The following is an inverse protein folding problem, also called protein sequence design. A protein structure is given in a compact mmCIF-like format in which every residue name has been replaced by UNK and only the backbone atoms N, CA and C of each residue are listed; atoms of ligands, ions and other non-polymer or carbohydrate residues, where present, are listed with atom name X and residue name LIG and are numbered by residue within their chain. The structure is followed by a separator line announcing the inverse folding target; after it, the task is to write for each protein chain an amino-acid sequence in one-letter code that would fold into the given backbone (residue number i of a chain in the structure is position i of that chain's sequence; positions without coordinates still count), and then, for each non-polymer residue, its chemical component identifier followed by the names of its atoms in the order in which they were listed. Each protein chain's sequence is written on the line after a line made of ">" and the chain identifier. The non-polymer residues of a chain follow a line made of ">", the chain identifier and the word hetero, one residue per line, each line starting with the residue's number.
data_IF_979020853657
#
_entry.id   IF_979020853657
#
_cell.length_a   1.000
_cell.length_b   1.000
_cell.length_c   1.000
_cell.angle_alpha   90.00
_cell.angle_beta   90.00
_cell.angle_gamma   90.00
#
_symmetry.space_group_name_H-M   'P 1'
#
loop_
_entity.id
_entity.type
_entity.pdbx_description
1 polymer ?
#
# COMPACT_ATOMS: atom_id res chain seq x y z
N UNK A 1 7.26 18.82 16.66
CA UNK A 1 6.78 18.21 17.83
C UNK A 1 7.53 18.65 19.41
N UNK A 2 6.81 19.40 20.26
CA UNK A 2 7.06 19.54 21.47
C UNK A 2 7.60 18.70 22.30
N UNK A 3 8.78 18.40 23.12
CA UNK A 3 9.05 17.33 23.97
C UNK A 3 7.73 16.74 24.96
N UNK A 4 6.96 17.70 25.08
CA UNK A 4 5.75 17.81 25.82
C UNK A 4 4.64 16.98 25.57
N UNK A 5 4.39 16.88 24.19
CA UNK A 5 3.49 15.89 23.45
C UNK A 5 3.42 14.62 24.33
N UNK A 6 2.25 14.06 24.35
CA UNK A 6 2.15 13.25 25.50
C UNK A 6 0.83 12.12 24.25
N UNK A 7 1.47 10.71 24.22
CA UNK A 7 0.68 9.97 23.39
C UNK A 7 -0.37 10.02 24.12
N UNK A 8 -1.67 9.25 23.43
CA UNK A 8 -3.31 9.35 23.86
C UNK A 8 -3.75 8.16 23.56
N UNK A 9 -4.06 7.15 24.11
CA UNK A 9 -5.00 5.52 23.85
C UNK A 9 -6.40 6.19 23.52
N UNK A 10 -7.23 6.30 22.34
CA UNK A 10 -8.18 6.70 21.64
C UNK A 10 -8.95 5.23 21.74
N UNK A 11 -8.39 4.46 21.06
CA UNK A 11 -9.46 3.43 20.24
C UNK A 11 -8.57 2.01 20.49
N UNK A 12 -8.97 0.71 20.34
CA UNK A 12 -8.60 -0.22 20.34
C UNK A 12 -8.65 -1.32 21.46
N UNK A 13 -7.46 -1.98 21.79
CA UNK A 13 -7.04 -2.93 23.07
C UNK A 13 -8.16 -3.92 23.65
N UNK A 14 -7.70 -4.33 24.41
CA UNK A 14 -8.58 -5.56 24.82
C UNK A 14 -9.97 -5.12 25.32
N UNK A 15 -10.78 -4.24 25.72
CA UNK A 15 -11.30 -3.57 26.33
C UNK A 15 -12.14 -3.08 24.54
N UNK A 16 -11.93 -3.22 23.34
CA UNK A 16 -12.28 -2.67 22.41
C UNK A 16 -12.62 -1.45 22.31
N UNK A 17 -12.15 -0.34 22.61
CA UNK A 17 -12.17 1.39 22.90
C UNK A 17 -12.55 1.50 21.98
N UNK A 18 -13.94 2.54 21.95
CA UNK A 18 -14.01 3.28 20.80
C UNK A 18 -15.20 2.11 19.63
N UNK A 19 -15.15 1.01 20.13
CA UNK A 19 -15.31 -0.35 19.49
C UNK A 19 -14.80 -0.85 18.14
N UNK A 20 -13.40 -0.40 18.00
CA UNK A 20 -12.43 -0.92 17.44
C UNK A 20 -12.34 -2.28 17.71
N UNK A 21 -11.57 -3.32 17.11
CA UNK A 21 -11.08 -4.50 17.62
C UNK A 21 -9.72 -4.68 18.24
N UNK A 22 -9.41 -5.50 19.09
CA UNK A 22 -7.72 -5.51 19.42
C UNK A 22 -7.34 -6.50 18.12
N UNK A 23 -6.88 -6.15 16.80
CA UNK A 23 -5.83 -6.36 16.20
C UNK A 23 -4.48 -5.76 16.02
N UNK A 24 -3.83 -6.30 15.09
CA UNK A 24 -2.52 -5.38 14.14
C UNK A 24 -3.08 -4.44 13.52
N UNK A 25 -3.05 -3.36 13.52
CA UNK A 25 -3.73 -1.92 12.02
C UNK A 25 -2.70 -2.00 11.42
N UNK A 26 -2.88 -1.76 10.06
CA UNK A 26 -1.60 -1.60 9.08
C UNK A 26 -1.66 -0.61 8.37
N UNK A 27 -3.08 0.01 8.02
CA UNK A 27 -2.66 1.33 7.72
C UNK A 27 -3.68 2.17 8.76
N UNK A 28 -3.27 3.48 8.33
CA UNK A 28 -4.24 4.62 8.85
C UNK A 28 -4.37 5.42 7.96
N UNK A 29 -5.28 6.08 7.22
CA UNK A 29 -5.78 7.18 6.82
C UNK A 29 -7.02 8.22 6.89
N UNK A 30 -6.39 9.37 6.88
CA UNK A 30 -7.23 10.62 6.77
C UNK A 30 -7.98 11.24 5.69
N UNK A 31 -9.26 11.34 5.71
CA UNK A 31 -9.83 11.95 4.31
C UNK A 31 -10.59 12.85 4.96
N UNK A 32 -10.24 14.41 4.74
CA UNK A 32 -11.46 15.50 4.69
C UNK A 32 -12.95 15.08 4.53
N UNK A 33 -14.17 15.46 4.91
CA UNK A 33 -15.42 15.47 4.66
C UNK A 33 -16.15 16.28 5.72
N UNK A 34 -17.03 17.12 5.12
CA UNK A 34 -17.51 18.12 5.06
C UNK A 34 -17.81 18.48 6.51
N UNK A 35 -16.41 19.67 6.99
CA UNK A 35 -15.39 19.83 8.06
C UNK A 35 -15.18 19.33 8.94
N UNK A 36 -15.30 17.72 8.34
CA UNK A 36 -14.55 16.75 9.99
C UNK A 36 -13.04 16.06 9.00
N UNK A 37 -12.60 15.27 9.77
CA UNK A 37 -11.46 14.40 9.04
C UNK A 37 -12.04 12.49 9.61
N UNK A 38 -12.18 11.92 8.61
CA UNK A 38 -12.70 10.59 8.46
C UNK A 38 -11.92 9.76 8.72
N UNK A 39 -11.28 9.06 10.10
CA UNK A 39 -10.74 8.23 9.78
C UNK A 39 -10.54 6.83 9.45
N UNK A 40 -10.05 6.50 8.45
CA UNK A 40 -10.06 4.77 8.34
C UNK A 40 -8.81 4.00 8.48
N UNK A 41 -9.14 2.67 9.34
CA UNK A 41 -7.83 1.59 9.77
C UNK A 41 -8.14 0.85 8.50
N UNK A 42 -7.39 -0.09 8.79
CA UNK A 42 -6.91 -1.82 7.51
C UNK A 42 -6.55 -2.48 8.85
N UNK A 43 -7.26 -3.32 8.75
CA UNK A 43 -7.15 -5.05 9.92
C UNK A 43 -6.97 -5.97 8.95
N UNK A 44 -6.44 -7.22 10.32
CA UNK A 44 -7.11 -8.11 9.50
C UNK A 44 -8.25 -8.74 9.61
N UNK A 45 -9.30 -7.68 9.71
CA UNK A 45 -10.22 -8.14 9.08
C UNK A 45 -11.51 -7.03 8.72
N UNK A 46 -10.58 -7.04 7.59
CA UNK A 46 -11.19 -5.81 6.63
C UNK A 46 -10.66 -3.74 7.59
N UNK A 47 -11.60 -3.34 6.86
CA UNK A 47 -11.50 -1.92 7.11
C UNK A 47 -12.68 -1.41 7.91
N UNK A 48 -11.80 -0.02 8.78
CA UNK A 48 -12.85 0.01 9.92
C UNK A 48 -12.80 1.64 9.93
N UNK A 49 -14.21 2.78 9.87
CA UNK A 49 -14.14 3.58 9.97
C UNK A 49 -14.73 4.67 10.93
N UNK A 50 -14.46 5.72 11.55
CA UNK A 50 -14.49 6.47 12.16
C UNK A 50 -14.98 8.22 11.78
N UNK A 51 -16.21 8.58 11.64
CA UNK A 51 -16.65 9.59 11.04
C UNK A 51 -15.96 11.17 11.22
N UNK A 52 -15.76 10.86 12.36
CA UNK A 52 -14.64 12.40 12.70
C UNK A 52 -13.81 11.85 13.85
N UNK A 53 -12.25 12.14 13.49
CA UNK A 53 -11.25 12.29 14.34
C UNK A 53 -11.52 13.17 15.39
N UNK A 54 -12.19 14.64 15.41
CA UNK A 54 -12.04 14.91 16.90
C UNK A 54 -13.06 14.68 17.88
N UNK A 55 -13.90 14.25 17.23
CA UNK A 55 -14.74 13.83 17.98
C UNK A 55 -14.37 12.16 18.75
N UNK A 56 -13.76 11.48 18.03
CA UNK A 56 -12.86 10.22 18.73
C UNK A 56 -11.83 10.47 19.79
N UNK A 57 -10.59 11.88 19.55
CA UNK A 57 -10.05 12.14 20.60
C UNK A 57 -10.67 12.85 21.55
N UNK A 58 -11.91 13.20 21.52
CA UNK A 58 -12.84 13.47 22.90
C UNK A 58 -13.71 12.19 23.21
N UNK A 59 -13.30 10.96 22.97
CA UNK A 59 -13.88 10.15 23.75
C UNK A 59 -15.29 9.54 22.95
N UNK A 60 -16.35 10.21 22.11
CA UNK A 60 -17.09 10.16 21.45
C UNK A 60 -17.23 9.55 19.98
N UNK A 61 -18.00 8.81 19.87
CA UNK A 61 -18.47 7.61 18.60
C UNK A 61 -17.94 6.54 18.94
N UNK A 62 -17.90 5.67 17.50
CA UNK A 62 -17.53 4.18 17.50
C UNK A 62 -17.08 3.78 16.00
N UNK A 63 -16.18 2.99 16.21
CA UNK A 63 -15.57 2.80 14.82
C UNK A 63 -16.75 2.03 14.33
N UNK A 64 -16.86 1.85 12.84
CA UNK A 64 -17.68 0.77 12.00
C UNK A 64 -16.79 -0.20 11.14
N UNK A 65 -17.28 -1.62 11.00
CA UNK A 65 -16.57 -1.90 9.78
C UNK A 65 -17.14 -1.39 8.65
N UNK A 66 -16.96 -1.40 7.85
CA UNK A 66 -17.26 -0.92 6.38
C UNK A 66 -17.24 -1.93 5.26
N UNK A 67 -16.75 -3.06 5.62
CA UNK A 67 -16.64 -4.35 5.08
C UNK A 67 -18.19 -5.52 5.53
N UNK A 68 -18.52 -4.94 6.30
CA UNK A 68 -19.74 -5.46 7.11
C UNK A 68 -20.94 -6.60 6.21
N UNK A 69 -21.10 -7.60 5.98
CA UNK A 69 -22.08 -8.35 5.26
C UNK A 69 -21.06 -8.51 3.40
N UNK A 70 -19.87 -8.27 3.69
CA UNK A 70 -18.94 -8.19 2.28
C UNK A 70 -18.55 -9.53 2.17
N UNK A 71 -17.69 -9.53 0.98
CA UNK A 71 -17.00 -11.02 1.02
C UNK A 71 -15.04 -10.66 1.46
N UNK A 72 -14.61 -9.68 2.16
CA UNK A 72 -14.16 -8.98 2.66
C UNK A 72 -14.29 -9.27 4.25
N UNK A 73 -15.24 -9.25 4.85
CA UNK A 73 -15.78 -8.92 6.09
C UNK A 73 -14.58 -9.58 7.15
N UNK A 74 -14.10 -10.49 7.01
CA UNK A 74 -12.95 -11.64 7.72
C UNK A 74 -11.77 -11.27 7.16
N UNK A 75 -11.72 -10.57 5.85
CA UNK A 75 -10.34 -10.99 5.00
C UNK A 75 -9.33 -9.85 5.85
N UNK A 76 -7.92 -10.48 5.41
CA UNK A 76 -6.88 -9.43 5.76
C UNK A 76 -6.77 -7.98 4.88
N UNK A 77 -7.15 -7.00 5.11
CA UNK A 77 -6.88 -6.01 3.93
C UNK A 77 -5.60 -4.89 4.58
N UNK A 78 -4.59 -4.59 3.37
CA UNK A 78 -3.21 -4.37 3.93
C UNK A 78 -2.96 -3.28 3.77
N UNK A 79 -3.67 -2.57 2.69
CA UNK A 79 -3.83 -0.97 1.71
C UNK A 79 -5.15 -0.26 1.65
N UNK A 80 -5.10 0.69 2.06
CA UNK A 80 -6.33 1.55 1.70
C UNK A 80 -5.68 2.49 1.10
N UNK A 81 -6.97 2.95 -0.08
CA UNK A 81 -6.37 4.18 -0.97
C UNK A 81 -8.23 5.17 -0.92
N UNK A 82 -8.09 5.91 -0.41
CA UNK A 82 -9.17 6.56 -0.35
C UNK A 82 -9.03 7.88 -1.53
N UNK A 83 -10.25 7.55 -2.55
CA UNK A 83 -10.32 8.51 -3.67
C UNK A 83 -10.71 9.90 -3.50
N UNK A 84 -12.20 9.75 -2.54
CA UNK A 84 -12.77 10.69 -1.88
C UNK A 84 -13.72 9.81 -0.13
N UNK A 85 -14.35 10.47 0.07
CA UNK A 85 -14.81 10.11 1.82
C UNK A 85 -15.81 8.75 1.59
N UNK A 86 -16.51 9.14 0.23
CA UNK A 86 -16.84 7.36 0.07
C UNK A 86 -16.48 6.57 -0.72
N UNK A 87 -15.56 6.92 -1.48
CA UNK A 87 -14.76 6.12 -2.22
C UNK A 87 -13.84 5.38 -1.84
N UNK A 88 -13.46 4.49 -1.90
CA UNK A 88 -11.70 3.80 -1.63
C UNK A 88 -11.49 2.59 -2.58
N UNK A 89 -10.33 2.66 -2.77
CA UNK A 89 -9.77 1.10 -3.20
C UNK A 89 -8.83 0.81 -2.00
N UNK A 90 -8.88 -0.44 -2.00
CA UNK A 90 -8.11 -1.45 -0.80
C UNK A 90 -7.43 -2.78 -1.19
N UNK A 91 -6.02 -2.94 -0.60
CA UNK A 91 -5.30 -4.60 -1.36
C UNK A 91 -5.31 -5.50 -0.26
N UNK A 92 -5.81 -6.46 -0.46
CA UNK A 92 -6.25 -7.77 0.30
C UNK A 92 -5.20 -8.19 0.10
N UNK A 93 -4.80 -9.04 1.21
CA UNK A 93 -3.54 -10.06 1.07
C UNK A 93 -3.14 -11.05 1.91
N UNK A 94 -2.73 -11.90 2.33
CA UNK A 94 -2.41 -13.12 2.97
C UNK A 94 -4.23 -13.89 3.21
N UNK A 95 -4.95 -14.32 2.21
CA UNK A 95 -6.36 -14.77 1.95
C UNK A 95 -6.05 -15.53 0.91
N UNK A 96 -6.98 -16.33 0.72
CA UNK A 96 -7.69 -16.97 -0.34
C UNK A 96 -7.44 -16.40 -1.68
N UNK A 97 -6.17 -17.36 -2.98
CA UNK A 97 -6.41 -16.31 -4.17
C UNK A 97 -7.55 -15.86 -4.44
N UNK A 98 -8.72 -16.19 -4.47
CA UNK A 98 -9.91 -15.85 -4.92
C UNK A 98 -9.96 -14.35 -4.49
N UNK A 99 -10.08 -14.18 -3.09
CA UNK A 99 -10.10 -12.90 -2.97
C UNK A 99 -8.96 -11.42 -2.51
N UNK A 100 -7.34 -12.73 -3.22
CA UNK A 100 -6.39 -11.50 -2.94
C UNK A 100 -6.25 -10.26 -4.19
N UNK A 101 -5.71 -9.79 -3.83
CA UNK A 101 -5.67 -8.09 -5.01
C UNK A 101 -5.84 -6.95 -4.51
N UNK A 102 -6.86 -6.30 -5.68
CA UNK A 102 -7.30 -5.16 -5.74
C UNK A 102 -8.72 -4.70 -5.76
N UNK A 103 -9.68 -3.91 -4.63
CA UNK A 103 -10.84 -3.98 -4.65
C UNK A 103 -11.12 -2.95 -4.62
N UNK A 104 -12.75 -2.73 -4.90
CA UNK A 104 -13.43 -1.02 -5.25
C UNK A 104 -14.28 -1.40 -3.77
N UNK A 105 -14.08 -0.03 -3.03
CA UNK A 105 -15.73 0.27 -1.83
C UNK A 105 -16.33 1.44 -2.10
N UNK A 106 -17.28 1.44 -2.49
CA UNK A 106 -18.21 2.93 -2.55
C UNK A 106 -19.44 2.66 -1.60
N UNK A 107 -19.71 3.58 -0.37
CA UNK A 107 -20.84 4.09 0.22
C UNK A 107 -21.84 4.30 -0.50
N UNK A 108 -23.03 3.79 0.09
CA UNK A 108 -24.47 4.03 -0.39
C UNK A 108 -25.06 5.04 -0.21
N UNK A 109 -26.11 5.52 -0.93
CA UNK A 109 -27.24 6.19 -0.42
C UNK A 109 -27.44 6.34 1.42
N UNK A 110 -27.66 4.96 1.62
CA UNK A 110 -28.20 4.31 3.19
C UNK A 110 -26.92 4.07 4.08
N UNK A 111 -25.33 4.49 3.59
CA UNK A 111 -24.42 4.88 4.44
C UNK A 111 -24.03 3.05 4.42
N UNK A 112 -24.49 2.08 3.39
CA UNK A 112 -24.09 0.65 3.96
C UNK A 112 -22.58 0.78 2.43
N UNK A 113 -22.10 -0.20 3.05
CA UNK A 113 -20.70 -0.34 1.28
C UNK A 113 -20.73 -1.40 0.37
N UNK A 114 -20.52 -0.79 -0.71
CA UNK A 114 -20.75 -1.93 -1.69
C UNK A 114 -19.65 -2.46 -1.96
N UNK A 115 -19.01 -4.10 -2.42
CA UNK A 115 -17.42 -4.07 -2.62
C UNK A 115 -17.36 -4.82 -3.68
N UNK A 116 -16.38 -4.21 -4.85
CA UNK A 116 -15.96 -5.24 -6.18
C UNK A 116 -14.69 -5.49 -6.20
N UNK A 117 -14.57 -6.93 -6.70
CA UNK A 117 -13.23 -7.02 -6.76
C UNK A 117 -12.75 -6.81 -8.63
N UNK A 118 -11.64 -6.03 -7.92
CA UNK A 118 -11.45 -5.03 -9.38
C UNK A 118 -10.07 -6.33 -10.19
N UNK A 119 -9.08 -6.79 -9.48
CA UNK A 119 -8.06 -7.42 -9.71
C UNK A 119 -7.53 -8.16 -9.14
N UNK A 120 -7.46 -9.67 -9.49
CA UNK A 120 -6.37 -10.35 -8.30
C UNK A 120 -4.91 -10.09 -8.21
N UNK A 121 -4.47 -10.35 -7.50
CA UNK A 121 -3.11 -9.61 -7.08
C UNK A 121 -2.09 -11.12 -6.02
N UNK A 122 -0.92 -10.09 -6.35
CA UNK A 122 -0.04 -10.51 -4.76
C UNK A 122 -1.18 -9.65 -3.47
N UNK A 123 -1.56 -8.90 -3.88
CA UNK A 123 -2.04 -7.46 -2.02
C UNK A 123 -1.15 -6.77 -2.01
N UNK A 124 -0.21 -6.30 -2.70
CA UNK A 124 0.81 -5.09 -2.73
C UNK A 124 -0.35 -4.28 -4.07
N UNK A 125 -0.78 -2.98 -3.86
CA UNK A 125 -0.54 -2.25 -4.90
C UNK A 125 -0.66 -0.54 -4.52
N UNK A 126 -0.46 0.29 -5.41
CA UNK A 126 -0.56 2.07 -4.95
C UNK A 126 -1.21 2.35 -5.76
N UNK A 127 -2.12 3.44 -5.32
CA UNK A 127 -3.37 4.39 -6.24
C UNK A 127 -2.62 5.39 -5.81
N UNK A 128 -2.99 6.23 -7.56
CA UNK A 128 -2.58 7.82 -7.40
C UNK A 128 -3.27 8.61 -8.10
N UNK A 129 -3.16 9.94 -8.11
CA UNK A 129 -3.79 10.54 -9.45
C UNK A 129 -2.97 10.69 -10.72
N UNK A 130 -3.69 10.52 -11.99
CA UNK A 130 -2.51 11.38 -12.83
C UNK A 130 -3.87 11.93 -14.06
N UNK A 131 -3.89 13.10 -14.84
CA UNK A 131 -4.54 14.26 -14.97
C UNK A 131 -5.99 13.71 -14.53
N UNK A 132 -5.96 14.05 -13.44
CA UNK A 132 -7.36 13.98 -12.47
C UNK A 132 -8.36 12.48 -12.25
N UNK A 133 -7.97 11.61 -12.80
CA UNK A 133 -8.12 10.46 -12.97
C UNK A 133 -7.14 9.19 -11.67
N UNK A 134 -7.59 8.71 -11.11
CA UNK A 134 -7.19 7.52 -10.59
C UNK A 134 -6.70 6.38 -11.27
N UNK A 135 -5.16 6.54 -10.73
CA UNK A 135 -4.38 5.04 -11.34
C UNK A 135 -4.16 4.01 -10.46
N UNK A 136 -4.64 2.84 -10.59
CA UNK A 136 -4.08 1.64 -10.00
C UNK A 136 -3.10 1.11 -10.64
N UNK A 137 -2.02 0.78 -9.98
CA UNK A 137 -0.89 -0.36 -10.07
C UNK A 137 -1.17 -1.58 -8.84
N UNK A 138 -1.43 -2.78 -9.71
CA UNK A 138 -1.39 -4.02 -9.24
C UNK A 138 -0.14 -4.49 -9.32
N UNK A 139 0.40 -5.53 -8.54
CA UNK A 139 1.24 -6.83 -9.01
C UNK A 139 0.69 -7.84 -8.66
N UNK A 140 0.54 -8.98 -9.72
CA UNK A 140 0.04 -10.13 -10.08
C UNK A 140 1.09 -11.33 -10.05
N UNK A 141 1.02 -12.57 -9.10
CA UNK A 141 1.84 -12.89 -8.85
C UNK A 141 2.04 -14.47 -10.19
N UNK A 142 2.71 -14.70 -10.51
CA UNK A 142 3.17 -15.81 -12.21
C UNK A 142 3.78 -16.77 -11.30
N UNK A 143 3.40 -18.18 -12.15
CA UNK A 143 4.47 -19.41 -11.71
C UNK A 143 5.35 -20.07 -12.64
N UNK A 144 5.71 -19.02 -13.66
CA UNK A 144 6.96 -18.99 -14.74
C UNK A 144 7.92 -18.00 -14.06
N UNK A 145 8.48 -18.04 -14.64
CA UNK A 145 10.47 -17.15 -15.01
C UNK A 145 9.95 -15.40 -14.67
N UNK A 146 8.96 -15.47 -14.82
CA UNK A 146 8.51 -14.01 -14.80
C UNK A 146 8.21 -13.09 -13.41
N UNK A 147 7.97 -14.56 -12.45
CA UNK A 147 7.07 -14.45 -11.20
C UNK A 147 6.41 -13.82 -10.54
N UNK A 148 6.90 -12.36 -10.86
CA UNK A 148 5.20 -11.47 -10.93
C UNK A 148 5.54 -10.56 -12.24
N UNK A 149 4.27 -10.11 -12.39
CA UNK A 149 4.12 -8.41 -13.02
C UNK A 149 3.66 -7.35 -12.95
N UNK A 150 4.06 -6.28 -12.69
CA UNK A 150 3.28 -4.94 -12.68
C UNK A 150 2.27 -4.69 -13.90
N UNK A 151 1.04 -4.73 -13.20
CA UNK A 151 -0.16 -3.96 -13.91
C UNK A 151 -0.44 -2.80 -14.04
N UNK A 152 -1.04 -1.79 -14.59
CA UNK A 152 -1.74 -0.58 -14.32
C UNK A 152 -2.98 -0.87 -14.87
N UNK A 153 -3.92 -0.05 -14.04
CA UNK A 153 -5.55 0.63 -14.59
C UNK A 153 -5.53 1.85 -14.54
N UNK A 154 -5.88 2.56 -15.71
CA UNK A 154 -6.27 3.65 -15.95
C UNK A 154 -7.56 4.32 -15.70
N UNK A 155 -8.67 2.96 -15.98
CA UNK A 155 -10.12 3.09 -15.53
C UNK A 155 -10.66 2.42 -14.10
N UNK A 156 -10.47 2.81 -13.42
CA UNK A 156 -10.88 2.03 -11.99
C UNK A 156 -10.84 0.16 -12.30
N UNK A 157 -10.13 -0.47 -12.98
CA UNK A 157 -10.07 -1.76 -13.05
C UNK A 157 -10.83 -2.30 -14.03
N UNK A 158 -11.13 -1.74 -15.17
CA UNK A 158 -11.92 -2.46 -16.22
C UNK A 158 -10.85 -3.00 -17.21
N UNK A 159 -9.91 -2.03 -17.72
CA UNK A 159 -8.41 -2.80 -18.17
C UNK A 159 -7.16 -2.53 -17.04
N UNK A 160 -6.55 -3.34 -17.94
CA UNK A 160 -5.17 -3.81 -16.88
C UNK A 160 -4.24 -3.98 -18.39
N UNK A 161 -3.11 -3.12 -18.16
CA UNK A 161 -1.78 -3.05 -19.09
C UNK A 161 -0.24 -3.63 -17.98
N UNK A 162 -0.11 -4.67 -18.60
CA UNK A 162 1.26 -5.12 -18.04
C UNK A 162 2.46 -4.17 -17.95
N UNK A 163 2.61 -3.88 -17.45
CA UNK A 163 3.64 -2.67 -17.39
C UNK A 163 5.16 -3.61 -17.34
N UNK A 164 5.87 -4.39 -16.58
CA UNK A 164 6.98 -4.52 -16.71
C UNK A 164 6.85 -6.19 -15.54
N UNK A 165 7.96 -6.79 -15.48
CA UNK A 165 8.35 -8.07 -14.81
C UNK A 165 9.26 -8.49 -14.07
N UNK A 166 9.49 -9.20 -13.03
CA UNK A 166 10.95 -9.76 -12.73
C UNK A 166 12.35 -9.47 -13.53
N UNK A 167 11.56 -10.79 -14.60
CA UNK A 167 12.86 -10.65 -15.48
C UNK A 167 13.48 -8.90 -16.22
N UNK A 168 12.69 -7.79 -16.56
CA UNK A 168 13.26 -6.55 -16.65
C UNK A 168 14.16 -6.58 -15.54
N UNK A 169 13.19 -6.49 -14.46
CA UNK A 169 13.73 -6.26 -13.10
C UNK A 169 15.67 -6.78 -13.09
N UNK A 170 15.88 -8.36 -13.53
CA UNK A 170 17.02 -9.15 -13.47
C UNK A 170 17.83 -8.31 -14.40
N UNK A 171 17.15 -7.94 -15.18
CA UNK A 171 18.41 -7.26 -16.77
C UNK A 171 18.80 -5.73 -15.79
N UNK A 172 18.28 -5.29 -14.98
CA UNK A 172 18.86 -4.00 -14.70
C UNK A 172 19.84 -3.74 -13.47
N UNK A 173 19.87 -5.23 -12.62
CA UNK A 173 20.57 -5.52 -11.68
C UNK A 173 20.79 -6.76 -11.47
N UNK A 174 21.85 -7.64 -11.45
CA UNK A 174 21.85 -8.73 -11.26
C UNK A 174 23.44 -8.77 -10.38
N UNK A 175 23.00 -8.65 -9.40
CA UNK A 175 24.38 -8.76 -7.84
C UNK A 175 24.81 -10.22 -8.27
N UNK A 176 25.94 -10.81 -8.01
CA UNK A 176 27.09 -11.33 -8.07
C UNK A 176 26.53 -12.47 -6.44
N UNK A 177 26.22 -11.94 -5.72
CA UNK A 177 25.76 -13.05 -4.57
C UNK A 177 24.56 -13.59 -4.94
N UNK A 178 23.63 -13.68 -5.73
CA UNK A 178 22.99 -14.56 -5.91
C UNK A 178 22.99 -15.49 -7.15
N UNK A 179 24.26 -15.83 -7.37
CA UNK A 179 24.48 -16.86 -8.27
C UNK A 179 23.68 -18.28 -8.16
N UNK A 180 23.49 -18.12 -6.81
CA UNK A 180 23.06 -19.24 -6.65
C UNK A 180 21.64 -19.34 -6.18
N UNK A 181 20.27 -19.83 -7.31
CA UNK A 181 18.99 -19.36 -7.21
C UNK A 181 18.10 -18.06 -6.75
N UNK A 182 17.74 -17.47 -7.38
CA UNK A 182 16.69 -16.35 -6.54
C UNK A 182 15.27 -17.17 -6.49
N UNK A 183 15.47 -17.21 -4.96
CA UNK A 183 14.07 -18.18 -4.55
C UNK A 183 13.02 -16.41 -4.08
N UNK A 184 12.05 -16.94 -5.02
CA UNK A 184 10.74 -16.39 -4.57
C UNK A 184 10.94 -14.64 -4.42
N UNK A 185 11.36 -14.06 -5.76
CA UNK A 185 11.31 -12.38 -6.07
C UNK A 185 9.65 -11.74 -5.46
N UNK A 186 9.47 -10.90 -4.44
CA UNK A 186 8.16 -10.23 -4.78
C UNK A 186 8.48 -9.10 -4.25
N UNK A 187 7.78 -8.29 -4.64
CA UNK A 187 7.73 -7.00 -4.75
C UNK A 187 7.39 -6.69 -3.22
N UNK A 188 8.38 -5.55 -2.78
CA UNK A 188 8.31 -5.19 -1.55
C UNK A 188 7.09 -3.83 -1.13
N UNK A 189 7.78 -2.57 -0.58
CA UNK A 189 7.13 -1.60 -0.14
C UNK A 189 7.06 -0.63 -1.69
N UNK A 190 5.72 -0.24 -2.22
CA UNK A 190 5.67 0.86 -2.91
C UNK A 190 5.11 2.04 -2.94
N UNK A 191 5.28 2.99 -3.68
CA UNK A 191 4.69 4.19 -3.23
C UNK A 191 5.08 4.88 -4.35
N UNK A 192 4.16 5.52 -4.80
CA UNK A 192 3.98 6.75 -5.90
C UNK A 192 4.31 8.27 -5.60
N UNK A 193 5.45 9.05 -6.45
CA UNK A 193 5.90 10.09 -6.49
C UNK A 193 6.00 10.97 -7.16
N UNK A 194 5.58 11.66 -7.95
CA UNK A 194 5.62 12.74 -9.33
C UNK A 194 6.01 11.75 -10.61
N UNK A 195 4.92 11.20 -10.96
CA UNK A 195 4.84 9.89 -11.95
C UNK A 195 5.57 9.44 -12.08
N UNK A 196 6.59 8.80 -10.65
CA UNK A 196 7.27 7.97 -10.28
C UNK A 196 6.97 7.03 -9.41
N UNK A 197 6.90 5.58 -10.09
CA UNK A 197 6.77 4.44 -8.89
C UNK A 197 8.09 3.76 -8.11
N UNK A 198 8.29 3.99 -7.19
CA UNK A 198 9.05 3.56 -6.31
C UNK A 198 9.19 2.28 -5.98
N UNK A 199 9.71 1.31 -5.77
CA UNK A 199 9.16 -0.11 -5.21
C UNK A 199 10.69 -0.79 -4.60
N UNK A 200 10.56 -1.75 -4.35
CA UNK A 200 11.80 -2.70 -3.67
C UNK A 200 11.01 -3.97 -4.13
N UNK A 201 12.45 -5.08 -4.11
CA UNK A 201 12.01 -6.28 -4.56
C UNK A 201 12.89 -7.13 -3.62
N UNK A 202 12.20 -7.98 -2.77
CA UNK A 202 12.31 -8.47 -1.97
C UNK A 202 12.34 -10.29 -2.36
N UNK A 203 13.45 -10.73 -1.60
CA UNK A 203 13.29 -12.23 -2.13
C UNK A 203 13.14 -13.56 -0.78
N UNK A 204 12.37 -13.95 -1.16
CA UNK A 204 11.28 -15.21 0.07
C UNK A 204 12.67 -16.02 0.83
N UNK A 205 12.12 -16.12 1.97
CA UNK A 205 13.06 -17.18 2.64
C UNK A 205 13.60 -16.67 3.99
N UNK A 206 14.82 -15.32 3.79
CA UNK A 206 16.02 -14.81 4.58
C UNK A 206 16.21 -13.80 4.60
N UNK A 207 15.16 -12.40 5.03
CA UNK A 207 15.25 -11.34 4.88
C UNK A 207 16.31 -10.20 4.18
N UNK A 208 16.03 -11.41 3.12
CA UNK A 208 17.56 -10.80 2.07
C UNK A 208 16.26 -9.94 0.89
N UNK A 209 17.03 -8.62 0.39
CA UNK A 209 16.42 -7.50 -0.57
C UNK A 209 17.37 -7.92 -2.08
N UNK A 210 16.48 -8.10 -2.75
CA UNK A 210 16.86 -8.56 -4.32
C UNK A 210 18.02 -6.56 -4.52
N UNK A 211 17.11 -5.56 -4.50
CA UNK A 211 17.43 -4.04 -4.58
C UNK A 211 15.84 -3.34 -4.23
N UNK A 212 16.36 -1.99 -4.35
CA UNK A 212 15.48 -1.16 -4.77
C UNK A 212 15.27 -0.22 -5.96
N UNK A 213 14.24 -0.05 -6.28
CA UNK A 213 13.95 0.17 -8.04
C UNK A 213 12.93 1.57 -7.92
N UNK A 214 13.35 2.75 -9.00
CA UNK A 214 12.28 3.48 -9.61
C UNK A 214 11.70 3.20 -10.98
N UNK A 215 10.31 2.92 -11.39
CA UNK A 215 10.00 3.12 -12.67
C UNK A 215 9.29 4.56 -13.10
N UNK A 216 9.67 4.96 -14.47
CA UNK A 216 9.17 6.31 -14.83
C UNK A 216 8.55 6.22 -16.22
N UNK A 217 8.15 7.10 -16.52
CA UNK A 217 7.26 7.26 -17.30
C UNK A 217 5.98 6.32 -17.21
N UNK A 218 5.35 6.27 -16.56
CA UNK A 218 4.27 4.73 -15.97
C UNK A 218 3.61 4.69 -17.50
N UNK A 219 2.91 6.11 -17.97
CA UNK A 219 2.05 5.76 -19.29
C UNK A 219 2.78 5.07 -20.37
N UNK A 220 3.93 4.72 -20.74
CA UNK A 220 4.48 3.92 -21.46
C UNK A 220 4.39 2.27 -21.76
N UNK A 221 3.97 1.55 -22.13
CA UNK A 221 3.98 -0.07 -22.73
C UNK A 221 5.22 -0.31 -21.80
N UNK A 222 6.38 0.19 -21.64
CA UNK A 222 7.59 0.00 -20.36
C UNK A 222 7.92 0.95 -20.12
N UNK A 223 7.70 0.93 -19.11
CA UNK A 223 8.44 2.27 -18.37
C UNK A 223 9.81 2.17 -18.10
N UNK A 224 10.41 3.17 -18.14
CA UNK A 224 11.84 3.55 -18.09
C UNK A 224 11.93 3.25 -15.73
N UNK A 225 13.48 2.10 -16.04
CA UNK A 225 13.13 1.28 -14.79
C UNK A 225 14.76 1.70 -14.51
N UNK A 226 15.32 2.46 -12.90
CA UNK A 226 16.44 2.13 -12.78
C UNK A 226 16.35 1.78 -11.38
N UNK A 227 17.57 0.75 -11.22
CA UNK A 227 18.03 1.03 -9.93
C UNK A 227 18.57 1.91 -9.07
N UNK A 228 18.10 1.80 -8.16
CA UNK A 228 18.04 3.02 -6.80
C UNK A 228 18.45 2.30 -5.52
N UNK A 229 19.51 1.43 -5.33
CA UNK A 229 19.66 0.41 -4.20
C UNK A 229 20.84 1.20 -3.35
N UNK A 230 21.95 1.98 -4.27
CA UNK A 230 23.12 2.61 -4.51
C UNK A 230 23.84 1.58 -2.96
N UNK A 231 24.30 2.47 -2.24
CA UNK A 231 24.83 1.63 -0.92
C UNK A 231 23.80 1.04 0.12
N UNK A 232 22.43 0.54 -0.29
CA UNK A 232 21.53 0.15 0.98
C UNK A 232 21.66 -1.73 0.83
N UNK A 233 22.50 -1.62 1.94
CA UNK A 233 22.81 -3.50 1.90
C UNK A 233 21.77 -4.62 2.09
N UNK A 234 20.81 -3.72 2.74
CA UNK A 234 19.63 -4.28 2.60
C UNK A 234 17.93 -3.95 2.09
N UNK A 235 18.28 -4.06 0.87
CA UNK A 235 17.15 -3.28 0.46
C UNK A 235 15.82 -4.27 0.37
N UNK A 236 15.45 -4.97 1.38
CA UNK A 236 13.87 -5.53 2.06
C UNK A 236 13.45 -4.67 2.97
N UNK A 237 12.60 -4.18 2.04
CA UNK A 237 11.48 -3.14 2.64
C UNK A 237 10.78 -3.59 2.68
N UNK A 238 9.89 -3.69 3.98
CA UNK A 238 8.01 -3.40 4.72
C UNK A 238 7.11 -2.36 4.16
N UNK A 239 8.13 -0.68 4.04
CA UNK A 239 7.01 0.12 3.73
C UNK A 239 7.99 0.84 3.41
N UNK A 240 7.72 2.07 2.19
CA UNK A 240 8.16 2.81 1.59
C UNK A 240 7.06 4.11 1.35
N UNK A 241 7.47 5.27 1.69
CA UNK A 241 6.83 6.92 2.13
C UNK A 241 7.80 7.52 1.32
N UNK A 242 7.05 8.78 0.94
CA UNK A 242 7.73 10.01 0.02
C UNK A 242 6.88 11.07 1.33
N UNK A 243 8.24 12.06 2.04
CA UNK A 243 7.52 12.96 2.53
C UNK A 243 9.03 14.46 1.81
N UNK A 244 8.17 15.18 1.81
CA UNK A 244 9.00 16.86 1.64
C UNK A 244 8.96 16.93 3.41
N UNK A 245 10.23 17.46 3.96
CA UNK A 245 10.09 18.30 5.01
C UNK A 245 9.95 19.96 4.85
N UNK A 246 9.97 20.76 5.79
CA UNK A 246 9.91 21.75 6.09
C UNK A 246 10.67 22.60 5.20
N UNK A 247 11.83 22.17 5.21
CA UNK A 247 13.04 23.07 4.03
C UNK A 247 12.41 23.06 2.47
N UNK A 248 11.12 22.16 1.81
CA UNK A 248 11.39 21.54 1.15
C UNK A 248 11.50 20.87 0.71
N UNK A 249 12.42 19.67 1.44
CA UNK A 249 13.29 18.90 0.50
C UNK A 249 12.53 17.43 0.50
N UNK A 250 12.38 16.83 -0.47
CA UNK A 250 11.95 15.67 -0.52
C UNK A 250 13.02 14.20 -0.44
N UNK A 251 12.22 13.66 0.53
CA UNK A 251 12.97 11.96 1.29
C UNK A 251 11.95 11.15 0.58
N UNK A 252 12.89 10.07 0.12
CA UNK A 252 11.82 8.37 0.09
C UNK A 252 12.69 8.16 1.14
N UNK A 253 11.82 7.55 2.36
CA UNK A 253 11.81 6.73 3.73
C UNK A 253 11.61 5.26 3.20
N UNK A 254 12.05 3.86 3.71
CA UNK A 254 12.33 2.74 3.53
C UNK A 254 12.30 2.86 4.74
N UNK A 255 11.24 1.90 5.26
CA UNK A 255 11.46 0.87 6.22
C UNK A 255 11.50 -0.43 5.85
N UNK A 256 13.04 -0.88 6.90
CA UNK A 256 13.64 -2.63 6.90
C UNK A 256 12.99 -3.62 7.47
N UNK A 257 13.37 -4.49 7.01
CA UNK A 257 13.07 -5.67 8.03
C UNK A 257 14.41 -5.94 8.41
N UNK A 258 14.52 -5.38 9.98
CA UNK A 258 15.86 -5.71 10.54
C UNK A 258 16.68 -4.83 10.69
N UNK A 259 16.89 -3.55 9.74
CA UNK A 259 18.33 -2.34 10.33
C UNK A 259 17.11 -1.15 10.13
N UNK A 260 16.06 -0.94 10.39
CA UNK A 260 15.53 0.30 10.93
C UNK A 260 14.95 0.74 9.95
N UNK A 261 15.02 2.40 9.66
CA UNK A 261 14.69 3.39 8.35
C UNK A 261 15.36 3.88 7.76
N UNK A 262 15.55 3.94 6.65
CA UNK A 262 16.78 4.40 5.76
C UNK A 262 16.29 5.46 4.86
N UNK A 263 16.68 6.56 4.56
CA UNK A 263 16.39 7.45 4.17
C UNK A 263 16.94 8.11 2.09
N UNK A 264 16.23 8.71 1.23
CA UNK A 264 17.20 8.65 -0.09
C UNK A 264 16.49 10.42 -0.27
N UNK A 265 17.76 11.32 -1.08
CA UNK A 265 16.62 12.54 -1.39
C UNK A 265 16.22 11.90 -2.55
N UNK A 266 14.97 12.83 -2.86
CA UNK A 266 15.02 12.68 -4.40
C UNK A 266 14.95 13.93 -5.17
N UNK A 267 15.29 13.80 -6.17
CA UNK A 267 15.54 15.36 -7.24
C UNK A 267 14.19 16.15 -7.07
#
# INVERSE_FOLDING_TARGET
>A
FDPRDQWQFIAGGKERKAGLPSFRYRQLKLVPYQGKLRLFITTRRGVWLHDDLKALLKGQGKFRNINRNSPLEHLYTRHIFPLDPHHVIVSADWVSPTFKGVWEGKEQADGKWTWKHLRKGNGNACVFTANGHPVIVNIVATNTSQRFIFERSDDLGKTWQPMFDFTTIRKIREPSFFRETIMNPSPGGIVHWQGKLYFSVNLGGWSRGYGMFVAASLQQKQPDIRDITDNLYFPSTVSLRVRTDAEGVTWLYASTNGIGLWRRKLP
#
